data_IF_575755558553
#
_entry.id   IF_575755558553
#
_cell.length_a   1.000
_cell.length_b   1.000
_cell.length_c   1.000
_cell.angle_alpha   90.00
_cell.angle_beta   90.00
_cell.angle_gamma   90.00
#
_symmetry.space_group_name_H-M   'P 1'
#
loop_
_entity.id
_entity.type
_entity.pdbx_description
1 polymer ?
#
# COMPACT_ATOMS: atom_id res chain seq x y z
N UNK A 1 -9.23 28.53 18.51
CA UNK A 1 -9.91 29.57 18.13
C UNK A 1 -11.13 28.80 18.09
N UNK A 2 -12.27 29.03 19.25
CA UNK A 2 -13.41 28.44 19.21
C UNK A 2 -14.64 29.23 18.18
N UNK A 3 -15.50 28.75 17.62
CA UNK A 3 -16.39 29.36 16.52
C UNK A 3 -17.54 29.99 17.40
N UNK A 4 -17.93 31.31 17.29
CA UNK A 4 -18.55 31.89 18.46
C UNK A 4 -20.58 31.78 17.98
N UNK A 5 -20.61 30.35 17.43
CA UNK A 5 -22.14 29.85 17.01
C UNK A 5 -22.91 29.35 17.83
N UNK A 6 -23.56 29.60 19.10
CA UNK A 6 -24.54 29.12 19.73
C UNK A 6 -24.26 30.22 20.84
N UNK A 7 -25.59 31.10 20.42
CA UNK A 7 -26.40 32.12 21.43
C UNK A 7 -27.18 32.58 20.51
N UNK A 8 -28.31 31.85 20.79
CA UNK A 8 -29.79 31.88 20.39
C UNK A 8 -30.20 32.79 21.50
N UNK A 9 -30.30 34.13 21.70
CA UNK A 9 -31.17 35.38 22.18
C UNK A 9 -32.77 34.81 21.12
N UNK A 10 -33.30 34.98 22.32
CA UNK A 10 -34.69 34.61 21.93
C UNK A 10 -35.33 36.29 22.28
N UNK A 11 -35.59 36.61 20.74
CA UNK A 11 -36.07 38.07 21.00
C UNK A 11 -36.97 37.61 20.13
N UNK A 12 -38.24 38.11 20.82
CA UNK A 12 -40.00 37.83 20.43
C UNK A 12 -40.04 39.36 19.34
N UNK A 13 -39.71 39.23 18.12
CA UNK A 13 -40.10 39.89 17.14
C UNK A 13 -41.31 40.01 16.58
N UNK A 14 -42.51 40.36 16.33
CA UNK A 14 -43.92 40.72 16.22
C UNK A 14 -43.86 39.78 14.66
N UNK A 15 -44.10 38.42 14.70
CA UNK A 15 -44.99 38.01 13.00
C UNK A 15 -46.16 39.16 12.32
N UNK A 16 -45.40 39.94 11.55
CA UNK A 16 -45.98 40.01 10.18
C UNK A 16 -46.96 39.09 9.96
N UNK A 17 -47.86 38.64 9.63
CA UNK A 17 -48.53 37.74 9.22
C UNK A 17 -48.19 37.93 7.41
N UNK A 18 -47.35 37.25 6.83
CA UNK A 18 -47.00 36.96 5.89
C UNK A 18 -47.69 36.07 4.93
N UNK A 19 -49.45 36.51 4.96
CA UNK A 19 -49.97 35.55 3.97
C UNK A 19 -49.53 35.23 2.65
N UNK A 20 -48.83 33.86 2.68
CA UNK A 20 -48.01 33.42 1.71
C UNK A 20 -49.12 33.00 0.22
N UNK A 21 -48.51 32.83 -0.13
CA UNK A 21 -49.15 32.58 -2.43
C UNK A 21 -50.54 31.81 -2.09
N UNK A 22 -51.48 33.00 -2.33
CA UNK A 22 -52.56 32.55 -2.72
C UNK A 22 -53.20 31.98 -3.85
N UNK A 23 -53.92 30.74 -3.86
CA UNK A 23 -54.38 30.15 -4.88
C UNK A 23 -55.14 30.62 -6.42
N UNK A 24 -56.01 31.68 -5.78
CA UNK A 24 -56.85 32.97 -6.24
C UNK A 24 -56.33 34.39 -6.88
N UNK A 25 -55.09 34.10 -6.43
CA UNK A 25 -54.25 35.26 -7.38
C UNK A 25 -54.43 35.30 -8.42
N UNK A 26 -54.59 36.65 -9.41
CA UNK A 26 -54.48 36.90 -10.26
C UNK A 26 -53.18 36.69 -11.18
N UNK A 27 -51.91 36.40 -10.30
CA UNK A 27 -50.74 36.14 -10.87
C UNK A 27 -50.58 34.99 -11.22
N UNK A 28 -49.84 34.30 -12.17
CA UNK A 28 -49.79 33.47 -12.87
C UNK A 28 -48.68 32.31 -11.87
N UNK A 29 -47.22 33.39 -11.38
CA UNK A 29 -46.51 33.09 -10.98
C UNK A 29 -46.71 32.45 -8.98
N UNK A 30 -47.67 33.08 -8.83
CA UNK A 30 -48.06 33.02 -7.36
C UNK A 30 -49.21 31.99 -7.50
N UNK A 31 -49.55 31.39 -8.25
CA UNK A 31 -50.92 30.82 -8.34
C UNK A 31 -49.47 29.17 -8.68
N UNK A 32 -48.44 29.06 -9.28
CA UNK A 32 -47.76 28.12 -9.43
C UNK A 32 -46.64 27.91 -8.23
N UNK A 33 -46.53 28.81 -7.39
CA UNK A 33 -46.01 28.65 -6.10
C UNK A 33 -46.63 27.96 -5.18
N UNK A 34 -47.83 28.21 -4.89
CA UNK A 34 -49.03 28.11 -4.03
C UNK A 34 -49.08 26.45 -4.31
N UNK A 35 -49.89 26.02 -5.37
CA UNK A 35 -49.33 24.88 -6.31
C UNK A 35 -48.50 24.09 -5.92
N UNK A 36 -47.43 24.37 -5.82
CA UNK A 36 -45.73 23.56 -5.38
C UNK A 36 -46.11 23.42 -4.08
N UNK A 37 -46.54 24.09 -2.99
CA UNK A 37 -46.67 24.25 -1.80
C UNK A 37 -47.44 22.85 -1.62
N UNK A 38 -48.79 23.33 -1.99
CA UNK A 38 -49.81 22.59 -1.55
C UNK A 38 -49.35 20.85 -2.05
N UNK A 39 -48.91 20.51 -3.45
CA UNK A 39 -48.54 19.21 -3.59
C UNK A 39 -47.16 18.57 -2.71
N UNK A 40 -46.10 19.97 -2.63
CA UNK A 40 -45.49 19.02 -1.42
C UNK A 40 -45.26 18.84 0.04
N UNK A 41 -46.75 19.58 0.41
CA UNK A 41 -47.60 19.26 2.03
C UNK A 41 -48.14 18.09 1.93
N UNK A 42 -48.47 17.92 0.61
CA UNK A 42 -49.37 16.03 0.28
C UNK A 42 -47.83 15.12 0.27
N UNK A 43 -47.35 15.34 0.15
CA UNK A 43 -46.09 14.72 -0.48
C UNK A 43 -45.65 14.49 1.05
N UNK A 44 -45.23 15.29 2.00
CA UNK A 44 -44.83 15.20 3.53
C UNK A 44 -46.00 14.39 3.84
N UNK A 45 -46.95 14.74 3.88
CA UNK A 45 -48.28 13.86 4.58
C UNK A 45 -48.43 12.71 4.33
N UNK A 46 -48.33 12.15 2.71
CA UNK A 46 -48.15 10.75 2.50
C UNK A 46 -47.23 10.07 2.82
N UNK A 47 -45.84 10.55 3.12
CA UNK A 47 -44.30 10.24 3.71
C UNK A 47 -45.04 9.85 5.07
N UNK A 48 -45.85 10.70 5.91
CA UNK A 48 -45.46 10.84 7.31
C UNK A 48 -46.48 9.51 7.34
N UNK A 49 -45.51 8.42 8.56
CA UNK A 49 -46.43 7.05 8.90
C UNK A 49 -47.26 7.07 9.74
N UNK A 50 -48.41 6.27 9.79
CA UNK A 50 -49.70 6.90 10.15
C UNK A 50 -49.26 7.50 11.73
N UNK A 51 -49.69 8.29 12.56
CA UNK A 51 -49.69 8.50 13.93
C UNK A 51 -50.09 7.75 14.35
N UNK A 52 -49.19 6.46 15.34
CA UNK A 52 -49.80 5.96 16.27
C UNK A 52 -49.82 6.78 17.87
N UNK A 53 -51.09 6.68 18.00
CA UNK A 53 -51.78 7.35 19.08
C UNK A 53 -50.51 7.83 20.25
N UNK A 54 -49.58 8.36 20.42
CA UNK A 54 -49.19 9.17 21.45
C UNK A 54 -50.03 8.61 22.46
N UNK A 55 -50.18 7.63 23.48
CA UNK A 55 -50.03 7.65 24.55
C UNK A 55 -49.31 8.91 25.52
N UNK A 56 -49.79 9.41 25.84
CA UNK A 56 -49.42 10.83 26.79
C UNK A 56 -47.86 10.07 27.32
N UNK A 57 -46.63 10.52 26.23
CA UNK A 57 -44.88 10.09 26.80
C UNK A 57 -45.32 11.31 28.25
N UNK A 58 -45.23 10.53 29.20
CA UNK A 58 -45.25 11.43 30.21
C UNK A 58 -43.49 11.31 29.92
N UNK A 59 -43.42 13.03 30.12
CA UNK A 59 -42.23 13.40 29.84
C UNK A 59 -41.26 12.93 31.12
N UNK A 60 -40.34 12.56 31.18
CA UNK A 60 -39.56 11.83 32.01
C UNK A 60 -38.56 13.00 32.50
N UNK A 61 -39.52 13.30 34.02
CA UNK A 61 -38.91 14.31 34.57
C UNK A 61 -38.12 13.99 35.22
N UNK A 62 -36.68 14.59 34.71
CA UNK A 62 -35.49 14.42 35.82
C UNK A 62 -35.87 14.39 37.13
N UNK A 63 -34.98 13.51 37.89
CA UNK A 63 -35.20 13.65 39.32
C UNK A 63 -35.14 14.74 40.05
N UNK A 64 -34.24 15.28 39.57
CA UNK A 64 -34.77 16.79 40.20
C UNK A 64 -35.32 17.60 40.20
N UNK A 65 -36.58 17.61 39.35
CA UNK A 65 -37.73 18.17 38.84
C UNK A 65 -38.97 17.94 39.72
N UNK A 66 -38.68 16.09 39.88
CA UNK A 66 -39.72 15.93 41.06
C UNK A 66 -39.45 16.05 42.30
N UNK A 67 -38.30 16.35 42.68
CA UNK A 67 -37.93 17.07 44.02
C UNK A 67 -38.11 18.40 43.94
N UNK A 68 -38.06 19.10 43.42
CA UNK A 68 -38.75 20.62 42.94
C UNK A 68 -40.49 20.16 43.65
N UNK A 69 -40.86 19.61 42.92
CA UNK A 69 -42.29 19.67 42.93
C UNK A 69 -42.86 18.82 44.23
N UNK A 70 -41.83 17.97 45.05
CA UNK A 70 -42.40 17.44 46.04
C UNK A 70 -42.07 18.68 47.15
N UNK A 71 -40.98 18.83 46.98
CA UNK A 71 -40.24 20.24 47.93
C UNK A 71 -41.69 21.79 48.06
N UNK A 72 -42.00 22.17 46.89
CA UNK A 72 -43.36 23.01 46.50
C UNK A 72 -44.46 22.95 47.55
N UNK A 73 -44.81 20.86 47.31
CA UNK A 73 -45.90 20.82 47.90
C UNK A 73 -45.73 20.47 49.78
N UNK A 74 -44.82 20.39 50.05
CA UNK A 74 -44.77 20.46 51.30
C UNK A 74 -44.21 21.26 51.89
N UNK A 75 -43.73 22.19 51.48
CA UNK A 75 -43.89 23.78 52.03
C UNK A 75 -45.13 24.45 52.06
N UNK A 76 -45.82 24.16 50.68
CA UNK A 76 -47.29 24.71 50.84
C UNK A 76 -48.16 24.33 51.50
N UNK A 77 -47.97 22.74 52.38
CA UNK A 77 -48.79 22.12 53.07
C UNK A 77 -47.72 22.79 54.71
N UNK A 78 -46.84 23.05 54.77
CA UNK A 78 -45.83 23.71 56.21
C UNK A 78 -46.79 24.96 55.94
N UNK A 79 -47.03 26.01 55.46
CA UNK A 79 -47.30 27.31 54.99
C UNK A 79 -48.90 27.15 55.55
N UNK A 80 -49.98 26.09 55.34
CA UNK A 80 -50.94 26.11 55.46
C UNK A 80 -51.49 25.60 56.68
N UNK A 81 -50.84 24.92 57.77
CA UNK A 81 -50.79 24.17 58.71
C UNK A 81 -50.07 25.37 59.76
N UNK A 82 -49.43 26.29 59.58
CA UNK A 82 -48.58 27.49 60.03
C UNK A 82 -49.81 28.42 59.87
N UNK A 83 -50.63 28.71 59.22
CA UNK A 83 -51.57 29.82 59.07
C UNK A 83 -52.56 29.47 60.12
N UNK A 84 -53.12 28.17 59.95
CA UNK A 84 -53.98 27.93 61.10
C UNK A 84 -53.90 27.80 62.45
N UNK A 85 -52.42 27.35 62.44
CA UNK A 85 -51.80 27.69 64.23
C UNK A 85 -51.95 29.22 64.43
N UNK A 86 -51.83 29.79 63.67
CA UNK A 86 -51.68 31.36 64.01
C UNK A 86 -53.12 32.10 63.95
N UNK A 87 -54.10 31.57 63.31
CA UNK A 87 -55.58 32.17 63.26
C UNK A 87 -56.34 31.31 64.20
N UNK A 88 -55.93 30.22 64.50
CA UNK A 88 -56.73 29.07 66.34
C UNK A 88 -56.29 30.84 67.28
N UNK A 89 -55.31 30.80 67.65
CA UNK A 89 -55.32 32.42 68.51
C UNK A 89 -56.41 33.31 68.48
N UNK A 90 -55.99 34.04 66.99
CA UNK A 90 -57.40 35.15 66.70
C UNK A 90 -58.50 34.85 66.66
N UNK A 91 -59.11 33.86 66.14
CA UNK A 91 -60.53 33.30 66.20
C UNK A 91 -61.22 33.04 67.91
N UNK A 92 -59.88 32.62 68.85
CA UNK A 92 -60.10 32.48 70.06
C UNK A 92 -60.27 33.46 70.85
N UNK A 93 -59.51 34.47 70.71
CA UNK A 93 -59.71 36.01 70.67
C UNK A 93 -60.34 36.56 70.38
N UNK A 94 -61.04 36.78 69.01
CA UNK A 94 -62.59 36.88 69.03
C UNK A 94 -63.73 36.19 69.32
N UNK A 95 -63.25 35.11 69.60
CA UNK A 95 -64.75 34.18 70.21
C UNK A 95 -64.82 35.16 71.76
N UNK A 96 -63.82 35.43 72.79
CA UNK A 96 -63.66 35.52 73.95
C UNK A 96 -64.44 36.90 73.91
N UNK A 97 -64.17 38.27 73.31
CA UNK A 97 -64.57 39.48 73.00
C UNK A 97 -65.53 39.29 72.74
N UNK A 98 -66.13 38.80 71.79
CA UNK A 98 -67.91 38.86 71.75
C UNK A 98 -68.35 38.30 72.83
N UNK A 99 -67.93 37.12 73.56
CA UNK A 99 -68.69 36.80 74.67
C UNK A 99 -68.74 38.33 75.84
N UNK A 100 -67.42 38.75 75.91
CA UNK A 100 -67.49 39.93 76.56
C UNK A 100 -68.24 41.15 76.71
N UNK A 101 -68.60 41.21 75.66
CA UNK A 101 -69.46 42.76 74.28
C UNK A 101 -70.74 42.07 74.95
N UNK A 102 -71.27 40.87 75.01
CA UNK A 102 -72.61 40.50 75.39
C UNK A 102 -73.09 40.62 76.99
N UNK A 103 -72.04 40.30 77.47
CA UNK A 103 -71.89 40.37 78.80
C UNK A 103 -71.98 41.82 79.50
N UNK A 104 -71.21 42.47 79.24
CA UNK A 104 -71.41 44.40 79.06
C UNK A 104 -72.56 45.01 78.53
N UNK A 105 -72.92 44.31 77.65
CA UNK A 105 -74.42 45.26 76.86
C UNK A 105 -75.55 44.46 78.11
N UNK A 106 -75.32 43.26 78.90
CA UNK A 106 -77.05 42.84 79.81
C UNK A 106 -76.42 43.38 80.91
N UNK A 107 -75.48 43.84 81.37
CA UNK A 107 -74.53 44.53 82.55
C UNK A 107 -75.43 45.70 82.48
N UNK A 108 -75.00 46.51 80.80
CA UNK A 108 -75.69 48.09 80.91
C UNK A 108 -77.11 48.01 81.14
N UNK A 109 -77.65 47.03 80.27
CA UNK A 109 -79.21 47.40 80.66
C UNK A 109 -79.58 47.15 81.99
N UNK A 110 -79.22 46.06 82.70
CA UNK A 110 -79.22 45.81 84.70
C UNK A 110 -79.33 46.89 84.87
N UNK A 111 -78.43 48.15 84.96
CA UNK A 111 -77.68 48.91 85.37
C UNK A 111 -78.96 50.29 84.79
N UNK A 112 -78.94 50.34 83.58
CA UNK A 112 -80.13 51.48 83.22
C UNK A 112 -81.70 51.38 83.48
N UNK A 113 -81.76 49.77 83.92
CA UNK A 113 -83.62 49.66 84.43
C UNK A 113 -83.20 50.27 86.25
N UNK A 114 -82.44 49.58 86.70
CA UNK A 114 -81.90 49.92 87.74
C UNK A 114 -82.36 51.52 88.33
N UNK A 115 -81.62 52.47 87.30
CA UNK A 115 -81.60 53.60 87.36
C UNK A 115 -82.68 54.52 87.48
N UNK A 116 -83.53 53.72 86.33
CA UNK A 116 -84.53 54.54 85.80
C UNK A 116 -85.86 54.07 87.00
N UNK A 117 -85.98 52.46 87.48
CA UNK A 117 -87.29 52.69 88.49
C UNK A 117 -86.72 53.37 89.88
N UNK A 118 -85.15 53.78 90.13
CA UNK A 118 -84.65 54.29 91.90
C UNK A 118 -85.17 55.66 91.28
N UNK A 119 -85.16 56.18 90.09
CA UNK A 119 -85.46 57.31 89.39
C UNK A 119 -87.13 58.13 89.47
N UNK A 120 -87.86 56.93 89.01
CA UNK A 120 -89.41 56.77 89.25
C UNK A 120 -89.64 56.58 90.73
N UNK A 121 -88.85 55.72 91.49
CA UNK A 121 -89.08 55.67 93.45
C UNK A 121 -89.24 56.85 93.93
N UNK A 122 -88.35 57.74 93.51
CA UNK A 122 -87.81 58.62 94.54
C UNK A 122 -88.56 60.00 94.07
N UNK A 123 -88.83 60.53 92.90
CA UNK A 123 -89.66 61.08 91.68
C UNK A 123 -91.18 61.46 92.80
N UNK A 124 -91.65 59.92 93.30
CA UNK A 124 -92.85 59.54 93.87
C UNK A 124 -92.95 59.73 95.22
N UNK A 125 -91.91 59.34 95.72
CA UNK A 125 -91.12 59.45 96.87
C UNK A 125 -90.84 60.96 97.43
N UNK A 126 -90.40 62.23 97.12
CA UNK A 126 -90.18 63.55 96.42
C UNK A 126 -91.75 63.99 96.34
N UNK A 127 -92.14 63.87 95.92
CA UNK A 127 -93.82 64.55 95.25
C UNK A 127 -94.58 63.88 97.00
N UNK A 128 -94.63 62.78 97.48
CA UNK A 128 -95.09 63.00 98.60
C UNK A 128 -94.71 63.45 99.74
N UNK A 129 -93.73 63.46 100.01
CA UNK A 129 -92.87 64.48 100.47
C UNK A 129 -93.44 65.93 100.37
N UNK A 130 -93.21 66.39 99.22
CA UNK A 130 -94.05 68.00 98.78
C UNK A 130 -95.33 68.00 99.35
N UNK A 131 -96.13 66.75 99.08
CA UNK A 131 -97.16 66.95 99.33
C UNK A 131 -97.77 67.29 100.89
N UNK A 132 -96.68 66.30 101.81
CA UNK A 132 -97.04 66.54 103.23
C UNK A 132 -96.18 67.65 103.98
N UNK A 133 -95.43 68.40 103.05
CA UNK A 133 -95.33 69.86 103.15
C UNK A 133 -96.35 70.81 103.34
N UNK A 134 -96.81 71.08 102.37
CA UNK A 134 -98.06 71.57 101.90
C UNK A 134 -99.09 71.77 103.17
N UNK A 135 -99.39 70.51 103.62
CA UNK A 135 -100.34 70.23 104.62
C UNK A 135 -99.87 70.80 105.71
N UNK A 136 -98.56 70.27 106.39
CA UNK A 136 -98.54 70.55 107.55
C UNK A 136 -97.89 72.27 107.93
N UNK A 137 -98.06 73.52 106.39
CA UNK A 137 -98.21 74.87 107.04
C UNK A 137 -99.73 75.23 107.03
N UNK A 138 -100.72 73.69 107.19
CA UNK A 138 -101.97 74.66 107.96
C UNK A 138 -102.71 74.08 109.09
N UNK A 139 -101.55 72.82 109.73
CA UNK A 139 -101.33 72.78 111.07
C UNK A 139 -101.28 73.52 111.99
N UNK A 140 -102.16 73.85 112.86
CA UNK A 140 -102.49 75.32 114.28
C UNK A 140 -101.31 74.49 115.26
N UNK A 141 -101.79 73.22 115.54
CA UNK A 141 -101.38 72.40 116.32
C UNK A 141 -100.05 72.13 116.59
N UNK A 142 -99.42 72.63 118.18
CA UNK A 142 -97.73 72.82 117.90
C UNK A 142 -97.41 70.92 117.79
N UNK A 143 -98.10 70.26 118.49
CA UNK A 143 -97.97 68.75 118.75
C UNK A 143 -97.81 68.08 117.51
N UNK A 144 -98.98 68.38 117.05
CA UNK A 144 -99.28 67.47 115.66
C UNK A 144 -98.77 67.77 114.25
N UNK A 145 -98.24 69.13 114.20
CA UNK A 145 -97.17 70.00 113.67
C UNK A 145 -95.56 69.17 113.81
N UNK A 146 -95.40 68.98 114.97
CA UNK A 146 -94.13 68.10 115.41
C UNK A 146 -93.77 66.74 115.22
N UNK A 147 -95.40 66.09 115.41
CA UNK A 147 -95.12 64.55 114.68
C UNK A 147 -95.07 64.67 113.05
N UNK A 148 -95.54 65.48 112.41
CA UNK A 148 -95.77 65.63 111.18
C UNK A 148 -94.51 66.00 110.40
N UNK A 149 -93.68 67.16 111.00
CA UNK A 149 -92.35 67.35 111.02
C UNK A 149 -91.15 66.26 111.26
N UNK A 150 -91.48 65.66 112.09
CA UNK A 150 -90.64 64.18 112.41
C UNK A 150 -90.36 63.24 111.37
N UNK A 151 -92.20 63.11 110.99
CA UNK A 151 -92.20 62.01 109.49
C UNK A 151 -91.78 62.65 108.35
N UNK A 152 -91.33 64.00 108.49
CA UNK A 152 -91.29 64.45 107.09
C UNK A 152 -89.61 64.35 107.40
N UNK A 153 -88.92 64.60 108.06
CA UNK A 153 -87.56 64.66 108.76
C UNK A 153 -86.77 63.36 108.37
N UNK A 154 -87.91 61.94 108.88
CA UNK A 154 -87.68 60.27 108.38
C UNK A 154 -87.80 59.87 106.74
N UNK A 155 -88.93 60.61 106.10
CA UNK A 155 -88.89 60.32 105.02
C UNK A 155 -87.61 61.15 103.96
N UNK A 156 -87.71 62.29 104.44
CA UNK A 156 -86.13 62.55 103.65
C UNK A 156 -84.62 61.63 103.82
N UNK A 157 -84.99 61.23 104.92
CA UNK A 157 -83.34 60.93 105.78
C UNK A 157 -83.58 59.11 104.68
N UNK A 158 -84.88 58.57 104.76
CA UNK A 158 -84.99 57.35 104.09
C UNK A 158 -84.32 57.61 102.74
N UNK A 159 -85.23 58.90 101.99
CA UNK A 159 -84.91 59.00 100.59
C UNK A 159 -83.13 59.15 100.00
N UNK A 160 -82.69 60.06 101.65
CA UNK A 160 -81.37 60.42 100.59
C UNK A 160 -80.69 59.05 101.13
N UNK A 161 -80.99 58.11 102.23
CA UNK A 161 -80.33 56.59 102.48
C UNK A 161 -80.46 55.74 101.25
N UNK A 162 -81.75 56.03 100.68
CA UNK A 162 -81.97 55.32 98.97
C UNK A 162 -80.86 55.62 98.04
N UNK A 163 -80.74 57.22 98.04
CA UNK A 163 -79.59 57.36 97.11
C UNK A 163 -78.32 57.26 97.79
N UNK A 164 -77.96 57.31 99.05
CA UNK A 164 -76.75 56.73 99.27
C UNK A 164 -76.09 55.85 99.41
N UNK A 165 -76.88 54.31 99.19
CA UNK A 165 -77.08 53.15 99.38
C UNK A 165 -77.20 52.70 97.49
N UNK A 166 -77.80 53.57 96.83
CA UNK A 166 -77.35 53.66 95.18
C UNK A 166 -75.84 54.02 94.60
N UNK A 167 -75.29 55.21 95.19
CA UNK A 167 -74.31 55.79 95.28
C UNK A 167 -73.10 54.38 95.56
N UNK A 168 -73.46 54.00 96.59
CA UNK A 168 -72.48 52.84 97.31
C UNK A 168 -72.27 51.77 95.94
N UNK A 169 -73.35 51.27 95.79
CA UNK A 169 -73.70 50.09 94.70
C UNK A 169 -72.89 50.70 93.28
N UNK A 170 -73.14 51.85 92.90
CA UNK A 170 -72.49 52.05 91.62
C UNK A 170 -70.76 52.23 91.68
N UNK A 171 -70.84 52.45 92.70
CA UNK A 171 -69.23 53.12 93.07
C UNK A 171 -68.55 51.62 93.29
N UNK A 172 -68.84 50.72 93.70
CA UNK A 172 -68.54 49.44 93.99
C UNK A 172 -68.58 48.03 92.70
N UNK A 173 -69.59 48.71 91.44
CA UNK A 173 -69.63 48.40 90.54
C UNK A 173 -68.39 49.04 89.75
N UNK A 174 -68.15 50.29 89.71
CA UNK A 174 -67.21 51.48 88.94
C UNK A 174 -65.95 50.56 89.59
N UNK A 175 -65.67 50.27 91.11
CA UNK A 175 -64.48 49.70 91.46
C UNK A 175 -64.48 48.06 90.76
N UNK A 176 -65.80 46.85 90.63
CA UNK A 176 -65.79 45.88 89.81
C UNK A 176 -64.82 45.81 88.24
N UNK A 177 -65.43 47.13 87.96
CA UNK A 177 -65.28 47.53 86.13
C UNK A 177 -63.77 47.84 86.04
N UNK A 178 -63.29 48.28 87.30
CA UNK A 178 -61.29 48.91 86.79
C UNK A 178 -60.80 47.76 86.96
N UNK A 179 -61.08 46.84 88.03
CA UNK A 179 -60.92 45.76 88.20
C UNK A 179 -60.51 44.82 87.26
N UNK A 180 -61.79 44.59 86.13
CA UNK A 180 -61.83 43.56 85.34
C UNK A 180 -61.16 44.09 84.48
N UNK A 181 -61.16 45.64 83.84
CA UNK A 181 -60.55 46.36 83.18
C UNK A 181 -58.99 45.64 82.91
N UNK A 182 -57.84 45.87 84.16
CA UNK A 182 -56.87 45.11 84.36
C UNK A 182 -56.76 43.83 84.24
N UNK A 183 -57.98 42.93 84.47
CA UNK A 183 -57.90 41.88 84.38
C UNK A 183 -57.31 41.21 82.91
N UNK A 184 -58.53 41.72 82.27
CA UNK A 184 -58.37 41.99 80.81
C UNK A 184 -57.25 42.59 79.80
N UNK A 185 -56.73 43.68 80.14
CA UNK A 185 -55.38 44.53 80.01
C UNK A 185 -53.89 43.16 79.97
N UNK A 186 -54.16 42.44 81.22
CA UNK A 186 -52.89 41.68 81.78
C UNK A 186 -53.14 40.03 80.24
N UNK A 187 -54.88 39.70 80.28
CA UNK A 187 -55.04 38.81 79.22
C UNK A 187 -54.46 38.95 77.87
N UNK A 188 -54.96 40.17 77.42
CA UNK A 188 -54.52 40.95 76.41
C UNK A 188 -52.66 41.24 75.59
N UNK A 189 -52.57 41.36 77.02
CA UNK A 189 -50.96 41.33 76.71
C UNK A 189 -50.46 40.03 76.67
N UNK A 190 -50.89 38.50 77.41
CA UNK A 190 -50.74 37.37 77.51
C UNK A 190 -51.05 36.88 76.31
N UNK A 191 -52.42 37.30 75.24
CA UNK A 191 -52.99 36.84 74.40
C UNK A 191 -51.79 37.13 73.26
N UNK A 192 -51.15 38.54 73.36
CA UNK A 192 -50.26 39.37 72.48
C UNK A 192 -49.03 38.31 72.05
N UNK A 193 -49.00 38.21 73.24
CA UNK A 193 -46.97 37.50 73.68
C UNK A 193 -47.48 35.95 73.04
N UNK A 194 -48.38 34.88 73.56
CA UNK A 194 -48.69 33.88 72.69
C UNK A 194 -48.91 33.82 70.83
N UNK A 195 -49.22 34.71 70.71
CA UNK A 195 -49.35 35.27 69.34
C UNK A 195 -48.03 35.14 68.91
N UNK A 196 -47.10 36.45 69.38
CA UNK A 196 -45.55 36.48 68.85
C UNK A 196 -44.79 35.63 69.21
N UNK A 197 -45.04 34.33 70.15
CA UNK A 197 -44.42 33.22 70.34
C UNK A 197 -44.68 32.31 69.33
N UNK A 198 -45.77 32.31 68.66
CA UNK A 198 -46.52 31.36 67.78
C UNK A 198 -45.99 31.96 66.76
N UNK A 199 -46.24 32.59 66.35
CA UNK A 199 -45.33 33.53 64.88
C UNK A 199 -44.12 33.43 64.72
N UNK A 200 -43.31 33.18 65.59
CA UNK A 200 -41.92 33.23 65.74
C UNK A 200 -41.45 31.90 65.37
N UNK A 201 -41.98 30.88 66.64
CA UNK A 201 -42.42 29.38 66.37
C UNK A 201 -41.95 28.60 64.70
N UNK A 202 -43.19 29.55 64.17
CA UNK A 202 -43.85 29.46 63.10
C UNK A 202 -42.82 29.46 61.95
N UNK A 203 -42.38 30.89 62.33
CA UNK A 203 -41.04 31.54 60.89
C UNK A 203 -39.47 30.85 61.35
N UNK A 204 -39.51 30.39 62.39
CA UNK A 204 -38.15 29.44 62.63
C UNK A 204 -38.68 27.97 61.82
N UNK A 205 -39.66 27.23 62.51
CA UNK A 205 -40.20 26.37 61.58
C UNK A 205 -40.31 26.16 60.20
N UNK A 206 -40.64 27.20 59.45
CA UNK A 206 -40.78 27.81 58.10
C UNK A 206 -39.28 28.06 57.14
N UNK A 207 -38.16 28.50 58.21
CA UNK A 207 -37.08 28.62 57.54
C UNK A 207 -36.08 27.62 57.68
N UNK A 208 -35.98 26.63 58.57
CA UNK A 208 -35.70 25.68 58.86
C UNK A 208 -35.58 24.53 57.78
N UNK A 209 -37.13 24.69 57.43
CA UNK A 209 -37.58 23.49 56.67
C UNK A 209 -37.24 24.28 55.04
N UNK A 210 -37.54 25.25 55.07
CA UNK A 210 -37.42 26.21 53.57
C UNK A 210 -35.78 25.80 53.47
N UNK A 211 -34.58 26.11 54.02
CA UNK A 211 -33.23 25.62 54.26
C UNK A 211 -32.88 24.30 53.82
N UNK A 212 -33.81 23.55 54.33
CA UNK A 212 -33.60 21.91 54.61
C UNK A 212 -34.19 21.22 52.64
N UNK A 213 -35.43 21.60 52.35
CA UNK A 213 -35.40 21.80 50.93
C UNK A 213 -34.88 22.18 50.17
N UNK A 214 -33.92 23.28 50.18
CA UNK A 214 -33.25 23.76 49.45
C UNK A 214 -31.93 23.01 49.08
N UNK A 215 -31.46 22.56 50.36
CA UNK A 215 -30.34 21.60 50.54
C UNK A 215 -31.01 20.08 49.69
N UNK A 216 -31.91 19.34 49.46
CA UNK A 216 -32.34 18.12 49.07
C UNK A 216 -32.62 18.75 47.70
N UNK A 217 -33.07 19.74 47.25
CA UNK A 217 -32.83 20.05 45.66
C UNK A 217 -31.98 20.37 44.89
N UNK A 218 -31.31 20.60 46.12
CA UNK A 218 -29.33 20.93 45.39
C UNK A 218 -28.89 19.28 45.36
N UNK A 219 -28.81 18.56 46.61
CA UNK A 219 -28.86 17.09 45.96
C UNK A 219 -29.13 16.23 45.47
N UNK A 220 -30.14 16.70 44.59
CA UNK A 220 -31.07 15.93 43.44
C UNK A 220 -30.38 16.09 42.30
N UNK A 221 -29.91 17.71 42.25
CA UNK A 221 -29.44 18.52 41.90
C UNK A 221 -27.82 17.63 41.18
N UNK A 222 -27.64 17.66 42.52
CA UNK A 222 -25.53 17.26 42.28
C UNK A 222 -25.83 15.34 41.70
N UNK A 223 -26.56 14.51 42.70
CA UNK A 223 -26.91 13.12 42.26
C UNK A 223 -27.09 13.14 40.72
N UNK A 224 -27.81 13.90 40.16
CA UNK A 224 -28.30 13.99 38.90
C UNK A 224 -27.07 14.27 37.86
N UNK A 225 -26.32 15.20 38.19
CA UNK A 225 -25.11 15.62 37.81
C UNK A 225 -23.98 14.60 37.57
N UNK A 226 -23.74 14.18 38.60
CA UNK A 226 -23.11 12.88 39.14
C UNK A 226 -23.09 11.81 38.08
N UNK A 227 -24.83 11.12 38.14
CA UNK A 227 -25.10 10.42 36.87
C UNK A 227 -24.95 10.73 35.62
N UNK A 228 -25.19 12.00 35.05
CA UNK A 228 -24.85 12.10 33.56
C UNK A 228 -23.32 12.31 33.39
N UNK A 229 -22.68 12.66 34.31
CA UNK A 229 -21.31 12.63 34.66
C UNK A 229 -20.59 11.37 34.04
N UNK A 230 -21.20 9.96 35.10
CA UNK A 230 -20.46 8.93 34.94
C UNK A 230 -21.32 8.19 33.92
N UNK A 231 -22.22 8.37 33.12
CA UNK A 231 -22.77 7.89 31.52
C UNK A 231 -21.40 8.66 30.63
N UNK A 232 -21.36 9.45 30.57
CA UNK A 232 -20.71 10.59 29.73
C UNK A 232 -19.20 9.61 29.90
N UNK A 233 -18.56 9.53 30.84
CA UNK A 233 -17.70 8.73 30.78
C UNK A 233 -17.74 7.16 30.80
N UNK A 234 -18.14 7.04 30.81
CA UNK A 234 -18.64 5.18 30.16
C UNK A 234 -19.38 5.33 28.96
N UNK A 235 -19.60 6.25 28.47
CA UNK A 235 -19.73 6.31 26.71
C UNK A 235 -18.25 6.92 26.30
N UNK A 236 -16.98 7.24 27.35
CA UNK A 236 -16.10 7.86 26.55
C UNK A 236 -15.03 6.54 26.36
N UNK A 237 -15.16 5.79 27.70
CA UNK A 237 -14.42 4.54 27.97
C UNK A 237 -14.31 3.65 26.90
N UNK A 238 -16.00 3.88 26.44
CA UNK A 238 -16.19 2.46 25.42
C UNK A 238 -15.76 3.13 24.21
N UNK A 239 -16.03 3.76 23.96
CA UNK A 239 -15.25 4.42 22.97
C UNK A 239 -13.42 4.79 22.46
N UNK A 240 -12.70 5.22 23.77
CA UNK A 240 -11.55 4.69 24.03
C UNK A 240 -11.21 3.12 23.59
N UNK A 241 -12.04 2.28 24.18
CA UNK A 241 -11.62 0.87 24.08
C UNK A 241 -11.95 0.36 22.51
N UNK A 242 -12.95 0.98 21.66
CA UNK A 242 -13.22 0.59 20.74
C UNK A 242 -11.77 1.08 19.73
N UNK A 243 -11.33 2.41 19.78
CA UNK A 243 -9.85 2.51 19.19
C UNK A 243 -8.89 1.84 19.66
N UNK A 244 -8.88 1.81 20.76
CA UNK A 244 -7.86 0.14 21.43
C UNK A 244 -7.94 -0.93 20.67
N UNK A 245 -9.12 -1.54 20.57
CA UNK A 245 -9.02 -2.90 19.93
C UNK A 245 -9.05 -2.41 18.07
N UNK A 246 -9.43 -1.35 17.57
CA UNK A 246 -9.43 -1.14 16.38
C UNK A 246 -7.70 -0.88 16.11
N UNK A 247 -7.06 -0.54 16.62
CA UNK A 247 -5.47 -0.42 16.38
C UNK A 247 -4.58 -1.25 17.13
N UNK A 248 -4.71 -2.67 17.64
CA UNK A 248 -4.75 -3.65 17.92
C UNK A 248 -5.10 -4.62 17.18
N UNK A 249 -6.12 -4.54 16.54
CA UNK A 249 -6.09 -5.53 15.19
C UNK A 249 -5.02 -4.58 14.06
N UNK A 250 -5.14 -3.28 13.69
CA UNK A 250 -4.42 -2.98 12.86
C UNK A 250 -3.04 -3.33 12.88
N UNK A 251 -2.35 -3.42 13.99
CA UNK A 251 -0.88 -3.64 13.96
C UNK A 251 -1.27 -5.20 13.86
N UNK A 252 -1.78 -5.94 14.50
CA UNK A 252 -1.83 -7.71 14.17
C UNK A 252 -1.44 -8.00 12.81
N UNK A 253 -2.60 -7.07 11.98
CA UNK A 253 -2.75 -7.07 10.52
C UNK A 253 -1.58 -7.16 10.28
N UNK A 254 -0.70 -5.64 10.40
CA UNK A 254 0.22 -5.70 10.05
C UNK A 254 1.69 -6.58 9.89
N UNK A 255 1.40 -7.12 11.59
CA UNK A 255 2.42 -8.09 11.71
C UNK A 255 2.02 -9.61 10.49
N UNK A 256 0.98 -9.85 10.98
CA UNK A 256 0.25 -11.22 9.91
C UNK A 256 0.98 -11.05 8.44
N UNK A 257 0.81 -9.73 7.69
CA UNK A 257 1.62 -9.10 6.63
C UNK A 257 3.12 -9.13 6.18
N UNK A 258 3.30 -8.86 7.89
CA UNK A 258 5.40 -8.99 7.23
C UNK A 258 5.48 -10.34 7.25
N UNK A 259 4.38 -10.99 8.31
CA UNK A 259 5.24 -12.28 8.65
C UNK A 259 5.38 -13.48 7.37
N UNK A 260 3.60 -13.33 6.45
CA UNK A 260 3.73 -13.92 5.34
C UNK A 260 5.04 -13.18 3.90
N UNK A 261 5.66 -11.99 4.23
CA UNK A 261 6.37 -11.42 3.39
C UNK A 261 7.22 -12.29 3.60
N UNK A 262 7.77 -12.04 5.15
CA UNK A 262 8.98 -13.30 5.40
C UNK A 262 9.07 -14.60 5.31
N UNK A 263 8.11 -15.36 4.93
CA UNK A 263 8.22 -16.47 4.69
C UNK A 263 7.84 -16.80 3.44
N UNK A 264 7.28 -15.91 2.46
CA UNK A 264 7.55 -15.81 1.03
C UNK A 264 8.92 -15.64 0.27
N UNK A 265 9.85 -14.49 1.48
CA UNK A 265 11.00 -14.22 0.81
C UNK A 265 12.30 -15.60 1.18
N UNK A 266 11.31 -16.52 2.97
CA UNK A 266 12.42 -17.52 3.20
C UNK A 266 11.83 -18.53 1.93
N UNK A 267 10.80 -19.03 1.50
CA UNK A 267 10.89 -19.75 0.31
C UNK A 267 11.47 -19.55 -0.72
N UNK A 268 11.09 -17.80 -1.72
CA UNK A 268 12.17 -17.62 -2.66
C UNK A 268 13.41 -17.95 -2.63
N UNK A 269 14.36 -17.83 -1.09
CA UNK A 269 15.80 -17.84 -0.62
C UNK A 269 15.38 -19.54 -1.54
N UNK A 270 15.39 -20.50 -0.38
CA UNK A 270 15.04 -21.95 -0.84
C UNK A 270 15.25 -22.03 -2.20
N UNK A 271 14.00 -21.84 -2.67
CA UNK A 271 13.71 -22.27 -4.41
C UNK A 271 15.62 -21.23 -5.45
N UNK A 272 15.62 -20.58 -5.20
CA UNK A 272 16.84 -19.86 -5.74
C UNK A 272 18.09 -20.88 -5.33
N UNK A 273 18.29 -21.11 -4.20
CA UNK A 273 19.95 -21.92 -3.74
C UNK A 273 19.45 -23.21 -4.24
N UNK A 274 18.05 -23.95 -4.62
CA UNK A 274 17.71 -25.21 -5.42
C UNK A 274 18.05 -24.81 -6.89
N UNK A 275 17.47 -23.99 -7.75
CA UNK A 275 17.94 -23.81 -8.69
C UNK A 275 19.29 -23.25 -9.04
N UNK A 276 19.95 -23.10 -8.26
CA UNK A 276 21.47 -22.54 -8.51
C UNK A 276 22.14 -23.50 -8.22
N UNK A 277 21.74 -24.47 -7.37
CA UNK A 277 22.39 -26.02 -7.06
C UNK A 277 22.29 -27.18 -8.52
N UNK A 278 20.54 -26.71 -8.98
CA UNK A 278 20.50 -27.59 -10.13
C UNK A 278 21.12 -27.06 -11.33
N UNK A 279 21.33 -26.04 -11.85
CA UNK A 279 22.28 -25.32 -12.79
C UNK A 279 23.73 -25.41 -12.91
N UNK A 280 24.18 -25.39 -11.43
CA UNK A 280 25.75 -25.66 -11.09
C UNK A 280 26.20 -27.02 -11.45
N UNK A 281 24.61 -28.17 -11.17
CA UNK A 281 24.87 -29.38 -11.14
C UNK A 281 25.11 -29.65 -13.12
N UNK A 282 24.42 -29.20 -13.71
CA UNK A 282 24.03 -28.98 -15.25
C UNK A 282 25.37 -28.63 -15.75
N UNK A 283 25.77 -27.49 -15.70
CA UNK A 283 27.28 -27.36 -15.82
C UNK A 283 28.32 -27.69 -15.56
N UNK A 284 28.41 -28.25 -14.18
CA UNK A 284 29.63 -29.19 -14.35
C UNK A 284 29.30 -30.43 -14.86
N UNK A 285 28.09 -30.96 -15.34
CA UNK A 285 27.75 -32.66 -16.13
C UNK A 285 28.47 -32.05 -17.73
N UNK A 286 28.13 -30.82 -18.38
CA UNK A 286 28.26 -30.13 -19.58
C UNK A 286 30.30 -30.02 -19.37
N UNK A 287 30.70 -29.82 -18.50
CA UNK A 287 31.92 -30.03 -18.41
C UNK A 287 32.76 -31.05 -18.70
N UNK A 288 32.15 -32.06 -17.77
CA UNK A 288 32.94 -32.89 -17.39
C UNK A 288 32.85 -33.72 -19.14
N UNK A 289 31.92 -33.96 -19.73
CA UNK A 289 31.19 -34.51 -21.14
C UNK A 289 31.76 -34.00 -21.71
N UNK A 290 32.75 -32.18 -22.37
CA UNK A 290 33.42 -31.68 -23.20
C UNK A 290 35.10 -32.12 -22.64
N UNK A 291 34.96 -32.87 -21.29
CA UNK A 291 36.77 -32.80 -20.65
C UNK A 291 36.64 -34.84 -21.83
N UNK A 292 35.67 -35.18 -21.43
CA UNK A 292 36.02 -36.31 -22.19
C UNK A 292 35.65 -36.59 -23.69
N UNK A 293 35.07 -35.92 -24.33
CA UNK A 293 35.12 -35.85 -25.19
C UNK A 293 36.16 -34.76 -26.13
N UNK A 294 36.86 -34.17 -25.20
CA UNK A 294 38.43 -33.87 -25.73
C UNK A 294 39.71 -34.78 -25.24
N UNK A 295 39.49 -35.73 -24.20
CA UNK A 295 40.24 -36.51 -24.10
C UNK A 295 39.94 -37.50 -25.16
N UNK A 296 38.87 -38.21 -25.31
CA UNK A 296 38.59 -39.18 -26.63
C UNK A 296 39.51 -38.76 -28.22
N UNK A 297 39.05 -37.34 -28.31
CA UNK A 297 39.61 -36.80 -29.44
C UNK A 297 41.43 -36.73 -29.19
N UNK A 298 41.90 -36.71 -27.93
CA UNK A 298 43.31 -36.65 -28.13
C UNK A 298 43.99 -37.88 -28.41
N UNK A 299 43.03 -38.84 -27.97
CA UNK A 299 43.50 -40.50 -28.02
C UNK A 299 43.09 -40.92 -29.31
N UNK A 300 42.43 -40.00 -30.53
CA UNK A 300 41.98 -40.14 -31.77
C UNK A 300 42.91 -39.70 -32.52
N UNK A 301 43.50 -38.55 -32.51
CA UNK A 301 44.62 -37.96 -32.78
C UNK A 301 45.64 -38.60 -32.26
N UNK A 302 46.25 -39.26 -31.36
CA UNK A 302 47.10 -39.92 -31.15
C UNK A 302 47.45 -40.94 -31.95
N UNK A 303 46.20 -41.98 -32.20
CA UNK A 303 46.41 -43.05 -32.99
C UNK A 303 46.09 -42.46 -34.42
N UNK A 304 45.84 -41.76 -34.89
CA UNK A 304 45.97 -40.94 -36.23
C UNK A 304 47.31 -40.40 -36.29
N UNK A 305 47.93 -40.03 -35.56
CA UNK A 305 49.48 -39.61 -35.82
C UNK A 305 50.26 -41.01 -35.85
N UNK A 306 50.02 -42.07 -35.05
CA UNK A 306 50.78 -43.24 -35.03
C UNK A 306 50.57 -43.77 -36.41
N UNK A 307 49.41 -43.93 -36.82
CA UNK A 307 49.26 -44.43 -38.23
C UNK A 307 49.94 -43.60 -39.49
N UNK A 308 49.69 -42.88 -39.14
CA UNK A 308 50.62 -41.34 -39.97
C UNK A 308 51.92 -41.86 -40.27
N UNK A 309 52.71 -42.01 -39.44
CA UNK A 309 53.62 -42.63 -39.06
C UNK A 309 54.06 -43.63 -38.86
N UNK A 310 53.83 -44.34 -39.16
CA UNK A 310 53.31 -45.97 -39.64
C UNK A 310 53.81 -45.78 -41.33
N UNK A 311 52.60 -45.22 -41.64
CA UNK A 311 52.74 -44.86 -43.36
C UNK A 311 53.48 -44.24 -44.11
N UNK A 312 54.29 -43.57 -42.94
CA UNK A 312 55.28 -42.77 -43.60
C UNK A 312 56.64 -44.17 -43.68
N UNK A 313 56.92 -44.82 -42.21
CA UNK A 313 57.74 -45.46 -42.51
C UNK A 313 58.11 -46.57 -43.51
N UNK A 314 56.69 -47.36 -43.81
CA UNK A 314 56.50 -47.84 -45.12
C UNK A 314 56.66 -47.42 -46.19
N UNK A 315 56.25 -46.12 -46.59
CA UNK A 315 56.36 -45.40 -47.40
C UNK A 315 58.19 -44.97 -48.17
N UNK A 316 58.97 -44.48 -46.71
CA UNK A 316 60.38 -44.08 -47.12
C UNK A 316 61.31 -45.61 -47.30
N UNK A 317 60.70 -46.83 -45.96
CA UNK A 317 61.14 -47.94 -46.87
C UNK A 317 60.85 -48.36 -48.23
N UNK A 318 59.81 -48.36 -48.88
CA UNK A 318 59.71 -48.75 -50.10
C UNK A 318 60.42 -47.46 -51.08
N UNK A 319 60.54 -46.57 -50.77
CA UNK A 319 61.45 -45.58 -51.60
C UNK A 319 62.61 -46.29 -51.60
N UNK A 320 63.25 -46.32 -50.11
CA UNK A 320 64.44 -47.35 -50.22
C UNK A 320 64.92 -48.51 -51.01
N UNK A 321 63.87 -49.20 -50.63
CA UNK A 321 63.70 -50.31 -51.73
C UNK A 321 63.73 -49.97 -53.52
N UNK A 322 62.86 -48.83 -53.70
CA UNK A 322 62.87 -48.59 -54.94
C UNK A 322 64.20 -48.04 -55.58
N UNK A 323 65.13 -46.89 -54.72
CA UNK A 323 66.44 -46.53 -54.73
C UNK A 323 67.17 -47.46 -55.23
N UNK A 324 67.23 -48.61 -54.22
CA UNK A 324 68.09 -49.90 -54.30
C UNK A 324 68.01 -50.35 -55.92
N UNK A 325 66.91 -50.56 -56.05
CA UNK A 325 66.28 -51.62 -57.36
C UNK A 325 66.70 -50.29 -58.10
N UNK A 326 66.33 -49.04 -58.46
CA UNK A 326 67.04 -48.06 -59.66
C UNK A 326 68.32 -48.31 -59.75
N UNK A 327 69.28 -48.51 -58.75
CA UNK A 327 70.37 -48.02 -58.76
C UNK A 327 70.87 -49.78 -59.36
N UNK A 328 70.30 -50.54 -58.97
CA UNK A 328 70.74 -52.30 -59.67
C UNK A 328 70.22 -52.02 -61.33
N UNK A 329 69.42 -51.13 -61.78
CA UNK A 329 68.83 -50.84 -63.19
C UNK A 329 69.93 -50.02 -63.56
N UNK A 330 70.16 -48.71 -63.21
CA UNK A 330 71.46 -48.36 -63.55
C UNK A 330 72.18 -49.12 -63.89
N UNK A 331 73.31 -49.74 -63.17
CA UNK A 331 74.34 -50.62 -63.17
C UNK A 331 74.44 -51.66 -64.49
N UNK A 332 72.63 -52.37 -64.36
CA UNK A 332 72.81 -53.50 -65.24
C UNK A 332 72.46 -52.58 -67.21
N UNK A 333 72.25 -51.19 -66.85
CA UNK A 333 72.25 -50.47 -67.95
C UNK A 333 73.40 -49.92 -68.52
N UNK A 334 74.65 -49.23 -67.54
CA UNK A 334 75.81 -49.31 -67.79
C UNK A 334 76.95 -50.40 -67.88
N UNK A 335 76.32 -52.15 -67.69
CA UNK A 335 77.47 -52.82 -68.54
C UNK A 335 76.80 -53.27 -69.60
N UNK A 336 75.38 -53.10 -69.72
CA UNK A 336 74.96 -53.17 -70.88
C UNK A 336 75.59 -52.39 -72.37
N UNK A 337 75.40 -50.97 -71.83
CA UNK A 337 76.19 -49.64 -72.43
C UNK A 337 77.74 -50.00 -72.82
N UNK A 338 78.48 -50.82 -71.86
CA UNK A 338 80.03 -51.18 -71.61
C UNK A 338 79.88 -52.02 -72.76
N UNK A 339 79.30 -53.18 -72.52
CA UNK A 339 79.03 -54.47 -73.48
C UNK A 339 78.65 -53.90 -74.89
N UNK A 340 77.96 -52.77 -75.40
CA UNK A 340 77.17 -52.30 -76.97
C UNK A 340 78.61 -51.46 -77.04
N UNK A 341 79.15 -50.65 -76.43
CA UNK A 341 80.50 -50.10 -77.07
C UNK A 341 81.99 -51.00 -76.90
N UNK A 342 81.95 -52.02 -76.41
CA UNK A 342 82.78 -52.81 -76.84
C UNK A 342 82.65 -53.63 -77.70
N UNK A 343 81.39 -54.21 -78.11
CA UNK A 343 80.96 -54.63 -79.29
C UNK A 343 81.27 -53.46 -80.86
N UNK A 344 80.97 -52.37 -80.60
CA UNK A 344 81.18 -51.47 -81.28
C UNK A 344 82.69 -50.93 -81.70
N UNK A 345 83.31 -51.21 -80.78
CA UNK A 345 84.97 -51.02 -80.72
C UNK A 345 85.43 -52.59 -81.88
N UNK A 346 85.00 -53.60 -81.30
CA UNK A 346 85.12 -55.01 -81.90
C UNK A 346 84.79 -54.66 -83.69
N UNK A 347 83.67 -54.34 -83.66
CA UNK A 347 83.03 -54.13 -85.07
C UNK A 347 84.09 -53.22 -86.08
N UNK A 348 84.46 -52.18 -85.31
CA UNK A 348 85.11 -50.99 -85.86
C UNK A 348 87.20 -51.34 -86.22
N UNK A 349 86.96 -52.24 -85.14
CA UNK A 349 88.51 -53.48 -85.40
C UNK A 349 88.55 -54.24 -86.48
N UNK A 350 87.59 -55.03 -86.45
CA UNK A 350 87.11 -56.05 -87.89
C UNK A 350 86.91 -54.86 -89.24
N UNK A 351 86.45 -53.98 -88.91
CA UNK A 351 86.13 -52.95 -90.54
C UNK A 351 87.35 -52.77 -90.89
N UNK A 352 88.26 -52.57 -89.98
CA UNK A 352 89.95 -51.67 -90.00
C UNK A 352 90.55 -52.85 -90.73
N UNK A 353 90.71 -54.12 -90.01
CA UNK A 353 91.91 -55.35 -90.53
C UNK A 353 91.39 -55.84 -91.81
N UNK A 354 89.64 -56.03 -92.32
CA UNK A 354 89.26 -56.17 -93.45
C UNK A 354 89.71 -55.34 -94.69
N UNK A 355 89.58 -54.03 -94.10
CA UNK A 355 90.08 -52.39 -95.09
C UNK A 355 91.94 -52.93 -95.39
N UNK A 356 92.17 -53.42 -94.87
CA UNK A 356 94.12 -53.42 -94.59
C UNK A 356 94.38 -54.70 -95.44
N UNK A 357 93.40 -55.64 -94.94
CA UNK A 357 94.10 -57.05 -95.58
C UNK A 357 93.36 -56.91 -96.82
N UNK A 358 92.42 -56.29 -97.52
CA UNK A 358 91.80 -56.19 -98.98
C UNK A 358 93.24 -55.09 -99.70
N UNK A 359 93.49 -53.84 -98.85
CA UNK A 359 94.63 -53.52 -99.55
C UNK A 359 95.94 -54.51 -99.60
N UNK A 360 96.01 -55.09 -98.61
CA UNK A 360 97.89 -55.80 -99.15
C UNK A 360 97.53 -57.00 -100.34
N UNK A 361 96.58 -57.30 -99.95
CA UNK A 361 95.77 -58.82 -101.03
C UNK A 361 96.15 -58.04 -102.77
N UNK A 362 95.62 -57.04 -102.59
CA UNK A 362 95.32 -56.20 -104.20
C UNK A 362 96.89 -55.34 -104.00
N UNK A 363 97.81 -55.37 -103.23
CA UNK A 363 99.38 -54.85 -103.57
C UNK A 363 100.11 -56.09 -104.03
N UNK A 364 99.64 -57.18 -103.21
CA UNK A 364 100.32 -58.27 -103.79
C UNK A 364 99.78 -58.85 -105.26
N UNK A 365 98.39 -58.80 -105.74
CA UNK A 365 98.33 -59.02 -106.99
C UNK A 365 98.85 -57.83 -107.44
N UNK A 366 98.67 -56.52 -107.47
CA UNK A 366 99.76 -55.86 -108.41
C UNK A 366 101.43 -56.43 -108.72
N UNK A 367 102.10 -56.88 -107.84
CA UNK A 367 103.01 -57.14 -107.59
C UNK A 367 103.16 -58.47 -108.35
N UNK A 368 102.83 -59.55 -108.61
CA UNK A 368 102.48 -60.49 -108.89
C UNK A 368 102.23 -60.30 -110.07
N UNK A 369 101.36 -59.53 -110.98
CA UNK A 369 101.41 -58.96 -112.25
C UNK A 369 102.58 -58.18 -113.05
N UNK A 370 102.86 -57.74 -112.01
CA UNK A 370 104.45 -56.84 -112.55
C UNK A 370 105.71 -57.79 -112.95
N UNK A 371 105.30 -58.77 -112.19
CA UNK A 371 106.48 -60.10 -112.31
C UNK A 371 106.32 -61.04 -113.58
N UNK A 372 104.59 -60.70 -114.27
CA UNK A 372 104.28 -61.80 -114.83
C UNK A 372 104.67 -60.89 -116.12
N UNK A 373 104.73 -59.54 -116.04
CA UNK A 373 104.58 -58.86 -117.04
C UNK A 373 105.96 -58.61 -117.28
N UNK A 374 106.92 -58.78 -116.82
CA UNK A 374 108.92 -59.09 -116.36
C UNK A 374 109.08 -60.11 -117.26
N UNK A 375 108.29 -61.32 -116.92
CA UNK A 375 108.64 -61.94 -117.47
C UNK A 375 108.56 -62.40 -118.67
N UNK A 376 107.30 -62.31 -119.34
CA UNK A 376 107.29 -62.14 -121.01
C UNK A 376 107.88 -61.32 -121.75
N UNK A 377 108.03 -60.46 -121.59
CA UNK A 377 109.25 -59.57 -121.95
C UNK A 377 110.63 -59.72 -122.12
N UNK A 378 111.05 -60.42 -121.04
CA UNK A 378 112.16 -61.08 -120.97
C UNK A 378 112.43 -62.45 -122.20
N UNK A 379 111.29 -62.98 -122.31
CA UNK A 379 110.96 -64.11 -123.08
C UNK A 379 110.73 -63.97 -124.98
N UNK A 380 110.26 -62.83 -125.11
CA UNK A 380 110.02 -62.12 -126.39
C UNK A 380 111.50 -61.54 -126.44
N UNK A 381 112.33 -60.62 -125.53
CA UNK A 381 113.87 -60.69 -126.41
C UNK A 381 114.62 -61.53 -126.76
N UNK A 382 114.43 -63.41 -125.82
CA UNK A 382 115.67 -64.31 -126.06
C UNK A 382 115.47 -64.94 -127.41
N UNK A 383 113.90 -64.60 -127.72
CA UNK A 383 113.61 -65.59 -128.94
C UNK A 383 114.01 -64.65 -130.17
N UNK A 384 113.90 -63.09 -129.84
CA UNK A 384 114.19 -62.23 -131.26
C UNK A 384 116.10 -62.00 -130.86
N UNK A 385 116.75 -62.38 -129.83
CA UNK A 385 118.10 -62.48 -130.08
C UNK A 385 118.38 -64.22 -130.96
N UNK A 386 117.57 -64.62 -130.72
CA UNK A 386 117.87 -66.56 -131.14
C UNK A 386 117.52 -66.31 -132.71
N UNK A 387 116.77 -65.39 -133.08
CA UNK A 387 116.10 -65.48 -134.70
C UNK A 387 117.22 -64.60 -135.21
N UNK A 388 118.04 -63.36 -134.76
CA UNK A 388 119.13 -62.70 -135.02
C UNK A 388 120.55 -63.54 -135.40
N UNK A 389 120.96 -64.19 -134.14
CA UNK A 389 121.87 -65.21 -133.85
C UNK A 389 121.60 -66.17 -135.12
N UNK A 390 120.84 -66.69 -135.84
CA UNK A 390 120.36 -67.49 -136.91
C UNK A 390 120.69 -67.10 -138.02
N UNK A 391 120.28 -65.72 -138.36
CA UNK A 391 120.02 -64.80 -139.30
C UNK A 391 121.86 -65.12 -139.50
N UNK A 392 122.98 -64.07 -138.38
CA UNK A 392 123.85 -64.05 -138.71
C UNK A 392 124.59 -64.99 -139.14
N UNK A 393 124.54 -66.16 -138.40
CA UNK A 393 125.39 -67.42 -139.08
C UNK A 393 124.90 -68.34 -140.09
N UNK A 394 123.45 -67.88 -141.28
CA UNK A 394 123.47 -68.05 -142.45
C UNK A 394 124.11 -67.31 -143.48
N UNK A 395 123.92 -65.46 -143.19
CA UNK A 395 124.62 -64.78 -143.87
C UNK A 395 126.09 -65.49 -144.21
N UNK A 396 126.70 -65.28 -142.78
CA UNK A 396 128.12 -65.85 -142.96
C UNK A 396 128.43 -67.30 -143.99
N UNK A 397 127.24 -68.35 -143.97
CA UNK A 397 127.95 -69.39 -144.75
C UNK A 397 127.26 -68.96 -145.82
N UNK A 398 126.61 -67.87 -146.57
CA UNK A 398 126.08 -68.02 -147.90
C UNK A 398 127.01 -67.22 -148.59
N UNK A 399 127.72 -66.28 -147.91
CA UNK A 399 129.12 -65.48 -148.39
C UNK A 399 129.95 -66.76 -148.65
N UNK A 400 130.70 -67.66 -147.66
CA UNK A 400 131.17 -68.69 -148.10
C UNK A 400 131.01 -69.44 -149.01
N UNK A 401 129.96 -69.66 -149.32
CA UNK A 401 129.31 -70.65 -150.72
C UNK A 401 129.59 -69.06 -152.32
N UNK A 402 129.30 -68.11 -151.83
CA UNK A 402 129.27 -67.32 -153.04
C UNK A 402 130.85 -67.22 -153.75
N UNK A 403 131.86 -67.75 -152.36
CA UNK A 403 133.63 -67.34 -152.86
C UNK A 403 133.78 -68.54 -153.08
N UNK A 404 133.21 -69.82 -153.08
CA UNK A 404 133.54 -70.84 -153.71
C UNK A 404 133.13 -70.92 -155.26
N UNK A 405 132.05 -69.95 -155.97
CA UNK A 405 131.59 -69.98 -157.32
C UNK A 405 132.59 -69.32 -158.23
N UNK A 406 133.24 -68.13 -157.32
CA UNK A 406 133.89 -67.27 -158.62
C UNK A 406 135.49 -68.19 -158.55
N UNK A 407 135.98 -68.52 -157.66
CA UNK A 407 137.07 -69.43 -157.85
C UNK A 407 137.09 -70.69 -158.89
N UNK A 408 136.01 -71.37 -158.88
CA UNK A 408 136.14 -72.46 -159.76
C UNK A 408 135.95 -71.98 -161.51
N UNK A 409 134.75 -70.86 -161.49
CA UNK A 409 134.96 -70.27 -162.88
C UNK A 409 136.36 -69.73 -163.19
N UNK A 410 136.89 -69.08 -162.64
CA UNK A 410 138.54 -69.11 -162.47
C UNK A 410 138.98 -69.93 -163.22
N UNK A 411 139.05 -70.70 -162.41
CA UNK A 411 139.57 -72.16 -162.80
C UNK A 411 138.77 -73.04 -164.20
N UNK A 412 137.84 -72.63 -164.82
CA UNK A 412 137.08 -73.27 -165.58
C UNK A 412 137.76 -72.25 -166.71
N UNK A 413 137.64 -71.25 -167.16
CA UNK A 413 138.50 -70.42 -168.03
C UNK A 413 140.13 -70.79 -168.45
N UNK A 414 140.39 -70.89 -167.21
CA UNK A 414 142.32 -70.88 -167.52
C UNK A 414 142.00 -72.85 -168.37
N UNK A 415 141.02 -73.39 -167.80
CA UNK A 415 141.29 -74.65 -168.79
C UNK A 415 140.55 -74.84 -170.38
N UNK A 416 139.83 -74.12 -170.20
CA UNK A 416 139.52 -73.62 -171.57
C UNK A 416 140.05 -73.17 -172.49
N UNK A 417 140.84 -72.36 -172.30
CA UNK A 417 141.52 -71.50 -173.02
C UNK A 417 143.18 -71.99 -173.48
N UNK A 418 143.53 -72.43 -172.71
CA UNK A 418 144.89 -73.05 -172.34
C UNK A 418 145.15 -74.43 -172.98
N UNK A 419 144.17 -75.50 -172.92
CA UNK A 419 143.87 -77.18 -173.25
C UNK A 419 143.31 -77.40 -173.91
N UNK A 420 142.09 -76.50 -174.93
CA UNK A 420 141.32 -76.89 -175.59
C UNK A 420 140.93 -75.89 -176.86
N UNK A 421 141.74 -74.90 -176.61
CA UNK A 421 141.83 -73.58 -177.93
C UNK A 421 140.17 -73.15 -178.59
N UNK A 422 139.47 -73.55 -177.63
CA UNK A 422 138.22 -72.38 -177.96
C UNK A 422 138.05 -71.27 -177.31
N UNK A 423 136.61 -70.45 -177.82
CA UNK A 423 136.36 -69.32 -176.89
C UNK A 423 135.57 -69.69 -175.94
N UNK A 424 135.65 -69.24 -174.54
CA UNK A 424 135.70 -69.47 -173.14
C UNK A 424 133.71 -68.93 -173.03
N UNK A 425 132.61 -69.07 -172.39
CA UNK A 425 131.38 -68.24 -172.42
C UNK A 425 130.53 -68.47 -171.00
N UNK A 426 130.77 -67.60 -170.07
CA UNK A 426 130.43 -67.72 -168.76
C UNK A 426 128.85 -68.16 -168.42
N UNK A 427 128.50 -69.06 -167.66
CA UNK A 427 127.70 -69.29 -166.79
C UNK A 427 127.22 -68.93 -165.66
N UNK A 428 125.97 -68.45 -165.42
CA UNK A 428 124.81 -67.97 -164.52
C UNK A 428 125.15 -68.22 -163.15
#
# INVERSE_FOLDING_TARGET
>A
MLTPAQKKIYLRTKEDEDTGPKVDSNDMEERIAARRIRIQKRVENRNRPAEVNTESQEIFKPLSYKQIEFSYSKLQKLLQDGNEFVTNIRIATDARESFRRADEEELIKMRVDKLETEAETAIEAFQNIARKWEKSKKVEVPHELQLLLNDQLKACAELVETKSTLIKELQLELKSKDDQYVKELKRRAEDVDLLVERIEAQFQLMKTSFSSEINEIEQAFVTQRAKLLEEQTNEWHQLLSEIKRKQTQFLEDRNAKVEEIQDTLAQLRITHAEDYKVLKCKLENDVQTLEQQLEIMKANFQLNLEKLEYNFQVLKRRDEENLVTKAKQKRKITKILDALNLIRRKAKQVEITCRTDNEQLVEEMKSKMKALHKMTTKMRTLMDSDSKNYHDVWVFNEIKCQTLSKQLLEADRIITEQQLGLIWNDPQ
#
